data_IF_237103533765
#
_entry.id   IF_237103533765
#
_cell.length_a   1.000
_cell.length_b   1.000
_cell.length_c   1.000
_cell.angle_alpha   90.00
_cell.angle_beta   90.00
_cell.angle_gamma   90.00
#
_symmetry.space_group_name_H-M   'P 1'
#
loop_
_entity.id
_entity.type
_entity.pdbx_description
1 polymer ?
#
# COMPACT_ATOMS: atom_id res chain seq x y z
N UNK A 1 -12.58 -12.77 14.52
CA UNK A 1 -13.10 -12.93 13.20
C UNK A 1 -14.67 -12.49 13.11
N UNK A 2 -15.26 -11.22 12.63
CA UNK A 2 -16.59 -11.07 12.21
C UNK A 2 -17.37 -11.95 12.11
N UNK A 3 -16.17 -12.51 10.11
CA UNK A 3 -17.02 -13.43 9.19
C UNK A 3 -17.28 -14.72 9.89
N UNK A 4 -15.83 -15.16 10.57
CA UNK A 4 -16.59 -16.89 11.33
C UNK A 4 -17.92 -16.49 12.30
N UNK A 5 -18.59 -15.04 12.81
CA UNK A 5 -19.66 -15.07 13.25
C UNK A 5 -20.80 -15.03 12.68
N UNK A 6 -20.46 -15.41 11.22
CA UNK A 6 -21.78 -14.77 10.26
C UNK A 6 -22.50 -15.86 9.81
N UNK A 7 -23.94 -16.25 10.09
CA UNK A 7 -24.54 -16.94 9.68
C UNK A 7 -24.15 -18.14 8.70
N UNK A 8 -23.64 -17.55 7.59
CA UNK A 8 -23.17 -17.96 6.27
C UNK A 8 -21.56 -18.83 6.24
N UNK A 9 -21.29 -18.52 7.53
CA UNK A 9 -19.93 -19.19 7.58
C UNK A 9 -19.75 -20.32 8.07
N UNK A 10 -20.72 -20.08 9.70
CA UNK A 10 -21.28 -21.93 10.54
C UNK A 10 -22.68 -22.68 9.82
N UNK A 11 -23.69 -21.99 9.17
CA UNK A 11 -24.42 -22.44 8.74
C UNK A 11 -24.20 -23.50 7.42
N UNK A 12 -24.78 -24.69 7.12
CA UNK A 12 -25.33 -25.07 5.65
C UNK A 12 -26.39 -24.18 4.69
N UNK A 13 -25.67 -23.82 3.69
CA UNK A 13 -26.26 -22.82 2.55
C UNK A 13 -27.57 -23.68 1.56
N UNK A 14 -28.90 -23.68 2.23
CA UNK A 14 -29.87 -24.09 1.23
C UNK A 14 -29.51 -24.30 0.19
N UNK A 15 -29.83 -25.11 -0.64
CA UNK A 15 -29.23 -24.95 -2.20
C UNK A 15 -27.75 -25.21 -2.96
N UNK A 16 -27.10 -25.56 -1.82
CA UNK A 16 -25.93 -26.19 -2.51
C UNK A 16 -25.73 -28.09 -2.81
N UNK A 17 -25.53 -28.22 -3.68
CA UNK A 17 -25.31 -29.80 -3.96
C UNK A 17 -24.65 -30.95 -3.23
N UNK A 18 -23.87 -30.19 -3.10
CA UNK A 18 -22.76 -30.65 -1.76
C UNK A 18 -21.56 -30.16 -1.42
N UNK A 19 -22.07 -30.85 0.27
CA UNK A 19 -21.48 -30.15 1.50
C UNK A 19 -19.78 -29.77 1.60
N UNK A 20 -18.91 -30.52 -0.04
CA UNK A 20 -17.55 -29.97 0.42
C UNK A 20 -17.61 -29.23 -0.81
N UNK A 21 -18.56 -28.48 -1.58
CA UNK A 21 -18.47 -27.30 -2.43
C UNK A 21 -18.36 -25.93 -0.95
N UNK A 22 -19.62 -25.96 -0.20
CA UNK A 22 -19.06 -24.81 1.02
C UNK A 22 -17.78 -24.93 1.52
N UNK A 23 -17.36 -26.27 1.92
CA UNK A 23 -15.73 -26.26 2.57
C UNK A 23 -14.72 -25.81 1.47
N UNK A 24 -14.81 -26.06 0.64
CA UNK A 24 -13.74 -25.33 -0.53
C UNK A 24 -13.91 -23.90 -0.41
N UNK A 25 -15.10 -23.68 -0.60
CA UNK A 25 -15.03 -21.76 -0.28
C UNK A 25 -14.53 -21.61 0.66
N UNK A 26 -14.91 -21.58 1.82
CA UNK A 26 -14.62 -21.41 3.10
C UNK A 26 -13.07 -21.63 3.02
N UNK A 27 -12.09 -22.66 3.02
CA UNK A 27 -10.71 -22.70 2.45
C UNK A 27 -10.02 -21.64 1.84
N UNK A 28 -11.00 -20.94 0.59
CA UNK A 28 -10.37 -20.14 -0.37
C UNK A 28 -10.70 -18.87 0.44
N UNK A 29 -11.58 -18.72 1.25
CA UNK A 29 -11.59 -17.23 2.15
C UNK A 29 -10.35 -17.64 3.02
N UNK A 30 -10.62 -18.30 4.10
CA UNK A 30 -9.42 -18.34 4.54
C UNK A 30 -8.15 -17.99 4.20
N UNK A 31 -7.42 -18.75 3.22
CA UNK A 31 -6.36 -18.68 2.51
C UNK A 31 -6.62 -17.10 1.94
N UNK A 32 -7.32 -16.74 1.50
CA UNK A 32 -7.31 -15.21 1.40
C UNK A 32 -7.25 -14.15 2.31
N UNK A 33 -7.78 -14.60 3.60
CA UNK A 33 -7.54 -13.75 4.72
C UNK A 33 -6.28 -13.85 4.95
N UNK A 34 -5.49 -15.08 5.13
CA UNK A 34 -4.20 -15.26 5.05
C UNK A 34 -3.04 -14.47 4.53
N UNK A 35 -3.54 -14.35 3.07
CA UNK A 35 -2.54 -13.14 2.26
C UNK A 35 -3.45 -12.02 2.57
N UNK A 36 -4.19 -11.38 2.96
CA UNK A 36 -4.51 -10.27 3.25
C UNK A 36 -4.15 -9.44 4.64
N UNK A 37 -4.18 -10.28 5.26
CA UNK A 37 -3.75 -10.22 6.97
C UNK A 37 -2.35 -10.73 6.88
N UNK A 38 -1.67 -10.16 7.11
CA UNK A 38 -0.17 -10.39 7.03
C UNK A 38 0.37 -10.74 8.86
N UNK A 39 1.12 -11.21 8.65
CA UNK A 39 1.96 -11.53 10.29
C UNK A 39 2.05 -10.12 11.07
N UNK A 40 1.99 -9.58 10.76
CA UNK A 40 2.74 -7.67 11.06
C UNK A 40 1.54 -7.43 11.83
N UNK A 41 -0.02 -8.09 11.09
CA UNK A 41 -1.27 -7.26 11.84
C UNK A 41 -1.46 -5.98 10.86
N UNK A 42 -0.63 -5.30 9.69
CA UNK A 42 -0.43 -3.98 9.22
C UNK A 42 -1.96 -3.64 9.28
N UNK A 43 -2.93 -4.32 8.28
CA UNK A 43 -4.37 -4.55 7.90
C UNK A 43 -5.05 -4.14 9.07
N UNK A 44 -5.32 -4.35 10.29
CA UNK A 44 -6.03 -4.43 11.27
C UNK A 44 -5.57 -3.21 12.13
N UNK A 45 -4.14 -2.71 12.04
CA UNK A 45 -3.46 -1.54 12.32
C UNK A 45 -4.12 -0.25 11.58
N UNK A 46 -3.85 -0.56 10.21
CA UNK A 46 -5.00 0.57 9.34
C UNK A 46 -6.21 0.91 9.56
N UNK A 47 -7.24 -0.38 9.88
CA UNK A 47 -8.35 -0.27 10.04
C UNK A 47 -8.79 0.61 11.47
N UNK A 48 -7.57 0.25 12.32
CA UNK A 48 -7.97 0.59 14.11
C UNK A 48 -7.54 2.30 13.66
N UNK A 49 -6.47 2.83 13.00
CA UNK A 49 -5.98 4.10 12.62
C UNK A 49 -7.27 4.63 11.79
N UNK A 50 -8.36 3.75 11.02
CA UNK A 50 -9.16 4.93 10.36
C UNK A 50 -9.84 5.54 11.14
N UNK A 51 -10.59 6.31 11.36
CA UNK A 51 -11.09 7.00 11.97
C UNK A 51 -12.47 6.70 11.55
N UNK A 52 -13.10 6.55 10.16
CA UNK A 52 -14.50 6.21 9.92
C UNK A 52 -14.68 4.82 10.42
N UNK A 53 -13.69 3.99 11.13
CA UNK A 53 -14.15 2.47 11.30
C UNK A 53 -14.55 2.09 12.88
N UNK A 54 -15.31 1.44 12.96
CA UNK A 54 -16.06 0.90 14.52
C UNK A 54 -14.50 0.27 14.97
N UNK A 55 -14.62 0.41 16.34
CA UNK A 55 -13.90 -0.82 16.56
C UNK A 55 -14.73 -1.99 17.71
N UNK A 56 -15.96 -1.90 17.43
CA UNK A 56 -17.06 -3.09 17.96
C UNK A 56 -16.71 -4.55 17.31
N UNK A 57 -15.94 -4.01 15.42
CA UNK A 57 -15.28 -5.14 14.86
C UNK A 57 -14.33 -6.16 15.18
N UNK A 58 -13.84 -5.76 16.60
CA UNK A 58 -12.23 -6.60 16.69
C UNK A 58 -13.14 -7.55 18.38
N UNK A 59 -13.29 -8.68 17.90
CA UNK A 59 -14.15 -9.75 18.64
C UNK A 59 -12.77 -10.47 19.93
N UNK A 60 -13.08 -10.62 20.71
CA UNK A 60 -12.55 -11.30 22.03
C UNK A 60 -11.06 -10.53 22.11
N UNK A 61 -9.48 -11.32 22.04
CA UNK A 61 -8.24 -10.60 22.67
C UNK A 61 -8.00 -9.93 21.34
N UNK A 62 -8.54 -10.20 20.13
CA UNK A 62 -7.68 -9.64 18.95
C UNK A 62 -7.61 -7.85 18.86
N UNK A 63 -8.70 -6.78 19.65
CA UNK A 63 -8.04 -5.74 19.70
C UNK A 63 -6.98 -5.59 20.23
N UNK A 64 -6.77 -6.27 21.39
CA UNK A 64 -5.30 -6.04 22.58
C UNK A 64 -4.13 -6.76 22.04
N UNK A 65 -4.55 -7.52 21.02
CA UNK A 65 -3.10 -7.90 20.24
C UNK A 65 -3.07 -7.16 19.13
N UNK A 66 -3.88 -6.01 18.23
CA UNK A 66 -3.69 -5.53 17.29
C UNK A 66 -3.06 -3.97 18.06
N UNK A 67 -2.97 -4.06 19.19
CA UNK A 67 -2.56 -2.28 19.82
C UNK A 67 -1.15 -3.30 20.44
N UNK A 68 -1.13 -4.33 20.67
CA UNK A 68 0.82 -4.93 20.70
C UNK A 68 1.03 -5.09 19.53
N UNK A 69 0.74 -5.35 18.48
CA UNK A 69 1.24 -5.38 17.15
C UNK A 69 1.70 -4.04 16.84
N UNK A 70 1.00 -3.04 17.18
CA UNK A 70 0.92 -1.59 16.69
C UNK A 70 2.19 -1.18 17.41
N UNK A 71 2.07 -1.08 18.76
CA UNK A 71 3.52 -0.52 19.03
C UNK A 71 5.06 -1.66 18.65
N UNK A 72 4.44 -2.62 18.61
CA UNK A 72 6.16 -3.21 18.07
C UNK A 72 6.02 -2.83 16.60
N UNK A 73 5.12 -2.67 15.66
CA UNK A 73 5.37 -1.64 14.30
C UNK A 73 6.13 -0.50 14.66
N UNK A 74 5.38 0.49 15.50
CA UNK A 74 5.88 1.86 15.67
C UNK A 74 7.39 1.62 16.13
N UNK A 75 7.92 0.47 17.17
CA UNK A 75 9.09 0.66 17.08
C UNK A 75 10.27 0.40 15.96
N UNK A 76 9.47 -0.82 15.20
CA UNK A 76 10.37 -1.16 13.87
C UNK A 76 10.50 0.10 13.10
N UNK A 77 9.54 1.21 12.84
CA UNK A 77 9.50 2.28 12.25
C UNK A 77 10.32 3.56 12.86
N UNK A 78 10.84 3.15 13.79
CA UNK A 78 11.75 4.47 14.56
C UNK A 78 10.85 5.18 15.44
N UNK A 79 10.28 5.23 16.44
CA UNK A 79 10.21 6.05 17.42
C UNK A 79 10.38 7.06 17.61
N UNK A 80 10.40 8.48 17.71
CA UNK A 80 11.35 9.69 18.06
C UNK A 80 11.95 9.51 19.46
N UNK A 81 13.27 9.96 19.46
CA UNK A 81 13.84 9.30 20.95
C UNK A 81 13.77 10.11 22.43
N UNK A 82 12.03 11.04 22.44
CA UNK A 82 11.51 11.34 23.26
C UNK A 82 10.54 10.40 23.58
N UNK A 83 9.96 9.74 23.20
CA UNK A 83 8.62 8.79 23.20
C UNK A 83 8.98 7.08 23.51
N UNK A 84 8.53 7.00 24.86
CA UNK A 84 8.72 5.60 24.86
C UNK A 84 7.70 4.84 24.29
N UNK A 85 7.44 3.85 24.07
CA UNK A 85 6.87 2.61 23.82
C UNK A 85 5.43 1.91 24.50
N UNK A 86 5.72 2.92 25.65
CA UNK A 86 4.79 2.96 26.77
C UNK A 86 3.95 4.09 26.28
N UNK A 87 4.58 4.98 26.36
CA UNK A 87 3.58 6.69 26.16
C UNK A 87 3.31 6.93 24.52
N UNK A 88 3.67 5.82 23.95
CA UNK A 88 2.32 5.82 22.28
C UNK A 88 1.45 4.89 22.59
N UNK A 89 1.82 3.74 23.08
CA UNK A 89 0.55 2.23 23.98
C UNK A 89 -0.57 3.49 24.64
N UNK A 90 -0.23 4.65 25.47
CA UNK A 90 -0.88 5.07 26.06
C UNK A 90 -2.24 5.90 25.82
N UNK A 91 -1.50 7.02 24.16
CA UNK A 91 -2.24 7.37 23.61
C UNK A 91 -2.76 6.87 22.41
N UNK A 92 -2.72 6.00 21.81
CA UNK A 92 -2.99 4.49 21.21
C UNK A 92 -4.60 4.41 21.80
N UNK A 93 -4.29 4.02 23.14
CA UNK A 93 -5.58 3.84 23.97
C UNK A 93 -6.07 4.68 24.50
N UNK A 94 -5.92 5.94 24.26
CA UNK A 94 -6.72 7.17 24.25
C UNK A 94 -7.38 7.46 23.52
N UNK A 95 -7.17 7.24 22.06
CA UNK A 95 -7.50 7.36 20.44
C UNK A 95 -8.92 6.01 20.82
N UNK A 96 -8.45 5.10 20.66
CA UNK A 96 -9.53 4.06 20.87
C UNK A 96 -10.77 4.05 21.93
N UNK A 97 -10.22 4.85 22.88
CA UNK A 97 -11.80 5.48 23.73
C UNK A 97 -12.44 6.52 23.11
N UNK A 98 -11.37 7.71 22.43
CA UNK A 98 -12.65 8.60 22.14
C UNK A 98 -13.15 8.32 20.72
N UNK A 99 -12.37 7.06 20.23
CA UNK A 99 -13.42 6.48 18.92
C UNK A 99 -14.54 5.35 19.42
N UNK A 100 -14.25 4.95 21.07
CA UNK A 100 -15.46 4.60 21.25
C UNK A 100 -16.48 5.14 21.74
N UNK A 101 -16.27 6.13 21.85
CA UNK A 101 -17.35 7.46 22.45
C UNK A 101 -17.87 8.63 21.31
N UNK A 102 -17.87 8.16 19.59
CA UNK A 102 -18.25 8.39 18.48
C UNK A 102 -19.55 8.23 18.48
N UNK A 103 -20.35 9.26 18.28
CA UNK A 103 -21.71 8.78 17.49
C UNK A 103 -21.48 8.69 16.40
N UNK A 104 -22.76 7.83 15.46
CA UNK A 104 -22.85 7.57 14.09
C UNK A 104 -22.42 8.93 13.20
N UNK A 105 -23.38 9.79 13.67
CA UNK A 105 -22.76 10.71 13.10
C UNK A 105 -21.23 11.76 13.11
N UNK A 106 -20.64 11.54 14.11
CA UNK A 106 -19.58 12.43 14.26
C UNK A 106 -18.60 11.16 13.67
N UNK A 107 -18.64 10.11 12.95
CA UNK A 107 -18.23 8.58 12.04
C UNK A 107 -18.62 9.07 10.62
N UNK A 108 -19.21 9.67 10.86
CA UNK A 108 -19.53 9.93 9.26
C UNK A 108 -19.26 10.77 8.53
N UNK A 109 -18.66 12.00 9.52
CA UNK A 109 -17.81 13.46 9.22
C UNK A 109 -16.84 13.08 9.35
N UNK A 110 -16.15 12.17 9.96
CA UNK A 110 -14.99 11.52 9.81
C UNK A 110 -14.79 11.25 8.73
N UNK A 111 -15.83 10.35 8.11
CA UNK A 111 -15.75 9.70 6.98
C UNK A 111 -15.33 10.62 5.55
N UNK A 112 -16.12 11.68 5.81
CA UNK A 112 -15.80 12.77 5.20
C UNK A 112 -14.86 12.81 3.88
N UNK A 113 -13.41 12.76 4.99
CA UNK A 113 -12.12 13.10 4.86
C UNK A 113 -11.35 11.56 4.64
N UNK A 114 -10.35 11.52 3.26
CA UNK A 114 -9.73 10.27 3.52
C UNK A 114 -9.46 10.38 4.38
N UNK A 115 -8.69 8.64 5.50
CA UNK A 115 -7.83 8.73 6.38
C UNK A 115 -7.23 9.74 6.95
N UNK A 116 -5.75 9.81 5.63
CA UNK A 116 -4.40 10.13 6.12
C UNK A 116 -4.88 11.41 6.35
N UNK A 117 -5.81 12.06 5.23
CA UNK A 117 -6.34 13.81 5.68
C UNK A 117 -6.58 13.97 6.82
N UNK A 118 -7.85 13.28 7.43
CA UNK A 118 -7.95 13.60 8.74
C UNK A 118 -7.32 13.72 10.15
N UNK A 119 -6.43 12.59 9.75
CA UNK A 119 -4.46 13.09 10.96
C UNK A 119 -4.25 14.21 10.34
N UNK A 120 -4.40 14.82 9.69
CA UNK A 120 -3.59 16.30 9.35
C UNK A 120 -4.65 17.46 10.02
N UNK A 121 -5.57 17.13 10.34
CA UNK A 121 -6.63 18.36 10.59
C UNK A 121 -6.40 17.62 12.51
N UNK A 122 -6.13 16.69 13.40
CA UNK A 122 -6.31 16.18 14.52
C UNK A 122 -4.81 16.55 15.12
N UNK A 123 -4.21 17.41 16.04
CA UNK A 123 -3.28 17.60 16.72
C UNK A 123 -3.90 16.66 18.42
N UNK A 124 -4.53 16.16 18.66
CA UNK A 124 -4.56 15.78 20.08
C UNK A 124 -3.95 14.30 20.03
N UNK A 125 -3.19 13.68 19.03
CA UNK A 125 -2.16 12.88 19.19
C UNK A 125 -1.38 12.81 18.17
N UNK A 126 -0.59 13.86 18.63
CA UNK A 126 1.06 14.12 17.54
C UNK A 126 1.71 12.66 17.64
N UNK A 127 1.96 11.98 18.14
CA UNK A 127 2.94 10.54 18.18
C UNK A 127 2.44 9.92 17.34
N UNK A 128 0.42 9.61 17.49
CA UNK A 128 0.20 8.85 16.95
C UNK A 128 -0.18 9.13 15.25
N UNK A 129 -0.18 10.42 15.18
CA UNK A 129 -0.02 11.25 13.64
C UNK A 129 0.92 10.57 13.04
N UNK A 130 1.96 10.78 13.54
CA UNK A 130 3.63 10.11 12.40
C UNK A 130 3.01 8.39 12.54
N UNK A 131 3.26 8.67 13.41
CA UNK A 131 2.51 6.55 13.13
C UNK A 131 1.64 6.53 11.98
N UNK A 132 0.58 7.12 12.60
CA UNK A 132 -0.15 7.11 11.28
C UNK A 132 -0.20 7.34 10.11
N UNK A 133 0.50 8.41 9.47
CA UNK A 133 1.05 9.00 8.26
C UNK A 133 1.48 7.80 7.69
N UNK A 134 2.28 7.18 8.37
CA UNK A 134 3.19 6.04 7.81
C UNK A 134 2.44 4.85 7.41
N UNK A 135 1.71 4.57 8.56
CA UNK A 135 1.39 3.31 8.09
C UNK A 135 -0.14 3.35 6.89
N UNK A 136 -0.60 4.45 6.78
CA UNK A 136 -1.83 4.92 5.78
C UNK A 136 -1.21 5.19 4.31
N UNK A 137 -0.41 5.75 4.20
CA UNK A 137 0.52 5.83 3.31
C UNK A 137 1.58 4.62 2.40
N UNK A 138 1.37 3.70 3.13
CA UNK A 138 1.52 2.35 2.98
C UNK A 138 0.84 1.66 1.86
N UNK A 139 1.30 1.89 0.10
CA UNK A 139 0.53 0.96 -0.78
C UNK A 139 -0.10 -0.66 -0.58
N UNK A 140 -1.38 -0.61 -0.70
CA UNK A 140 -2.00 -1.91 -0.35
C UNK A 140 -1.51 -2.96 -1.48
N UNK A 141 -0.71 -3.13 -2.51
CA UNK A 141 -0.54 -3.97 -3.54
C UNK A 141 0.47 -3.13 -4.23
N UNK A 142 1.64 -4.17 -5.03
CA UNK A 142 2.68 -4.29 -5.77
C UNK A 142 2.30 -3.70 -6.99
N UNK A 143 1.16 -3.52 -7.23
CA UNK A 143 0.03 -3.19 -8.38
C UNK A 143 1.18 -1.86 -9.47
N UNK A 144 1.40 -0.86 -8.49
CA UNK A 144 1.90 0.28 -8.73
C UNK A 144 3.45 -0.27 -9.07
N UNK A 145 3.76 -1.00 -8.74
CA UNK A 145 5.12 -1.26 -8.91
C UNK A 145 5.35 -2.44 -9.81
N UNK A 146 4.25 -3.13 -10.58
CA UNK A 146 4.48 -3.75 -11.38
C UNK A 146 4.08 -3.01 -12.82
N UNK A 147 3.51 -2.00 -12.60
CA UNK A 147 2.81 -1.18 -13.93
C UNK A 147 4.25 -0.01 -13.80
N UNK A 148 5.50 0.24 -13.12
CA UNK A 148 6.46 0.63 -12.95
C UNK A 148 7.41 -0.11 -13.31
N UNK A 149 7.68 -1.66 -13.36
CA UNK A 149 8.54 -2.47 -13.98
C UNK A 149 7.90 -3.06 -15.56
N UNK A 150 6.30 -2.68 -15.75
CA UNK A 150 5.96 -2.88 -16.97
C UNK A 150 6.77 -1.77 -17.94
N UNK A 151 6.81 -0.65 -17.04
CA UNK A 151 7.24 0.61 -18.45
C UNK A 151 8.30 0.36 -18.48
N UNK A 152 9.48 -0.21 -17.51
CA UNK A 152 10.70 -0.36 -17.59
C UNK A 152 11.24 -1.53 -18.58
N UNK A 153 10.25 -2.83 -18.91
CA UNK A 153 10.66 -3.68 -19.75
C UNK A 153 9.76 -2.84 -20.87
N UNK A 154 9.28 -2.44 -21.17
CA UNK A 154 8.86 -1.31 -22.38
C UNK A 154 10.29 -0.65 -22.93
N UNK A 155 10.61 0.55 -21.91
CA UNK A 155 11.68 1.08 -22.02
C UNK A 155 13.04 1.05 -22.55
N UNK A 156 12.83 -0.49 -22.17
CA UNK A 156 14.67 -1.11 -22.33
C UNK A 156 14.67 -2.40 -21.97
N UNK A 157 14.66 -2.69 -23.58
CA UNK A 157 13.91 -4.63 -24.28
C UNK A 157 15.29 -4.59 -24.67
N UNK A 158 14.98 -6.25 -24.73
CA UNK A 158 16.32 -6.76 -25.96
C UNK A 158 16.49 -5.72 -27.35
N UNK A 159 15.92 -5.37 -27.33
CA UNK A 159 16.26 -4.23 -29.25
C UNK A 159 16.84 -3.10 -28.70
N UNK A 160 16.21 -2.80 -27.22
CA UNK A 160 16.57 -1.12 -27.28
C UNK A 160 17.20 -1.54 -25.90
N UNK A 161 18.28 -1.87 -25.98
CA UNK A 161 19.13 -2.19 -24.57
C UNK A 161 20.14 -1.35 -24.75
N UNK A 162 20.76 0.22 -25.64
CA UNK A 162 21.93 0.48 -25.70
C UNK A 162 21.26 1.93 -25.02
N UNK A 163 20.59 1.69 -23.89
CA UNK A 163 20.27 2.77 -22.31
C UNK A 163 21.02 2.68 -21.59
N UNK A 164 21.38 4.13 -20.95
CA UNK A 164 22.10 3.55 -19.92
C UNK A 164 21.12 3.22 -18.89
N UNK A 165 21.34 2.96 -17.58
CA UNK A 165 20.76 2.75 -16.28
C UNK A 165 19.86 3.97 -16.13
N UNK A 166 20.37 5.20 -15.45
CA UNK A 166 19.85 6.37 -15.22
C UNK A 166 19.22 7.12 -16.18
N UNK A 167 19.65 6.75 -17.43
CA UNK A 167 18.41 7.39 -18.59
C UNK A 167 17.02 6.45 -18.50
N UNK A 168 17.29 5.46 -18.55
CA UNK A 168 16.14 4.63 -18.39
C UNK A 168 14.93 4.94 -16.95
N UNK A 169 15.89 4.58 -16.25
CA UNK A 169 14.87 5.71 -15.10
C UNK A 169 14.16 6.88 -15.09
N UNK A 170 14.89 8.10 -15.20
CA UNK A 170 14.26 9.38 -16.06
C UNK A 170 13.58 8.93 -17.10
N UNK A 171 13.57 7.90 -18.05
CA UNK A 171 12.78 7.86 -18.83
C UNK A 171 11.23 7.18 -18.23
N UNK A 172 11.21 6.49 -17.75
CA UNK A 172 10.62 5.37 -16.79
C UNK A 172 9.53 6.39 -15.77
N UNK A 173 10.67 7.56 -14.86
CA UNK A 173 9.88 8.30 -14.14
C UNK A 173 8.86 9.28 -14.99
N UNK A 174 9.75 9.84 -15.83
CA UNK A 174 8.76 10.88 -17.39
C UNK A 174 7.71 9.99 -17.85
N UNK A 175 7.99 9.09 -18.24
CA UNK A 175 6.24 8.33 -18.22
C UNK A 175 5.39 7.81 -17.73
N UNK A 176 5.55 7.70 -16.58
CA UNK A 176 5.17 7.61 -15.25
C UNK A 176 4.21 9.09 -14.45
N UNK A 177 4.80 9.94 -14.57
CA UNK A 177 4.41 11.60 -13.87
C UNK A 177 4.45 12.17 -14.93
N UNK A 178 4.60 12.17 -16.18
CA UNK A 178 3.73 13.18 -17.06
C UNK A 178 1.97 12.71 -17.47
N UNK A 179 1.72 13.51 -16.65
CA UNK A 179 0.38 13.61 -16.24
C UNK A 179 -0.88 13.35 -17.63
N UNK A 180 -1.55 12.91 -18.00
CA UNK A 180 -2.84 12.89 -19.33
C UNK A 180 -2.55 14.43 -19.81
N UNK A 181 -2.27 15.05 -20.36
CA UNK A 181 -2.52 16.10 -21.33
C UNK A 181 -3.71 16.28 -22.57
N UNK A 182 -4.16 14.75 -22.79
CA UNK A 182 -4.78 14.67 -23.18
C UNK A 182 -6.29 13.43 -22.35
N UNK A 183 -7.27 13.49 -22.81
CA UNK A 183 -8.35 13.02 -22.24
C UNK A 183 -7.74 11.28 -23.12
N UNK A 184 -6.80 10.55 -21.98
CA UNK A 184 -6.83 8.61 -22.56
C UNK A 184 -7.89 8.11 -22.92
N UNK A 185 -8.38 7.61 -23.88
CA UNK A 185 -9.53 6.15 -24.01
C UNK A 185 -7.99 5.42 -24.03
N UNK A 186 -8.12 5.08 -22.79
CA UNK A 186 -6.83 3.92 -22.28
C UNK A 186 -6.92 2.77 -23.28
N UNK A 187 -5.68 2.72 -23.82
CA UNK A 187 -5.51 1.20 -24.37
C UNK A 187 -5.10 0.06 -23.66
N UNK A 188 -6.54 -0.72 -23.88
CA UNK A 188 -6.95 -1.68 -22.47
C UNK A 188 -5.31 -3.09 -23.24
N UNK A 189 -4.37 -2.83 -22.77
CA UNK A 189 -3.25 -3.80 -23.22
C UNK A 189 -3.95 -5.33 -23.26
N UNK A 190 -3.97 -6.26 -24.34
CA UNK A 190 -3.97 -7.38 -24.70
C UNK A 190 -2.62 -7.88 -24.13
N UNK A 191 -2.47 -9.10 -23.08
CA UNK A 191 -0.76 -9.59 -22.82
C UNK A 191 -1.27 -10.17 -24.31
N UNK A 192 -0.28 -9.88 -24.93
CA UNK A 192 0.17 -11.70 -25.67
C UNK A 192 0.12 -13.08 -25.19
N UNK A 193 0.07 -13.81 -25.49
CA UNK A 193 0.22 -14.93 -25.14
C UNK A 193 1.07 -16.03 -25.59
N UNK A 194 2.38 -15.85 -24.71
CA UNK A 194 3.90 -16.12 -25.12
C UNK A 194 3.01 -17.34 -25.47
N UNK A 195 3.81 -18.18 -26.92
CA UNK A 195 4.29 -19.23 -26.90
C UNK A 195 5.39 -19.99 -26.30
N UNK A 196 4.94 -21.02 -26.04
CA UNK A 196 6.14 -21.99 -25.00
C UNK A 196 7.69 -21.29 -26.11
N UNK A 197 8.42 -20.94 -25.70
CA UNK A 197 10.10 -21.15 -26.30
C UNK A 197 10.27 -21.70 -24.67
N UNK A 198 11.17 -23.05 -24.70
CA UNK A 198 12.16 -23.39 -23.80
C UNK A 198 13.15 -22.97 -23.55
N UNK A 199 13.55 -22.30 -22.12
CA UNK A 199 14.76 -21.55 -21.62
C UNK A 199 15.42 -22.97 -21.83
N UNK A 200 16.87 -22.88 -22.82
CA UNK A 200 17.96 -23.66 -22.62
C UNK A 200 19.11 -22.52 -22.78
N UNK A 201 18.94 -22.02 -21.74
CA UNK A 201 20.88 -20.59 -21.56
C UNK A 201 21.37 -22.12 -21.94
N UNK A 202 22.72 -21.04 -23.02
CA UNK A 202 24.24 -21.44 -23.47
C UNK A 202 24.58 -20.35 -23.11
N UNK A 203 25.27 -19.63 -21.78
CA UNK A 203 25.89 -18.72 -21.72
C UNK A 203 26.93 -18.61 -22.40
N UNK A 204 27.50 -17.65 -23.31
CA UNK A 204 28.80 -17.21 -23.32
C UNK A 204 29.02 -15.85 -23.60
N UNK A 205 28.89 -14.41 -22.73
CA UNK A 205 29.25 -13.74 -22.98
C UNK A 205 30.63 -13.13 -22.50
N UNK A 206 31.66 -12.70 -23.17
CA UNK A 206 33.14 -12.50 -22.84
C UNK A 206 32.39 -10.99 -23.76
N UNK A 207 32.41 -10.44 -22.38
CA UNK A 207 32.87 -8.61 -22.87
C UNK A 207 32.89 -7.29 -21.68
N UNK A 208 34.24 -7.42 -21.46
CA UNK A 208 34.89 -6.88 -20.47
C UNK A 208 34.20 -5.57 -19.67
N UNK A 209 33.81 -5.88 -18.20
CA UNK A 209 33.23 -4.82 -17.21
C UNK A 209 34.06 -3.07 -17.64
N UNK A 210 33.07 -2.61 -17.47
CA UNK A 210 33.91 -0.81 -16.99
C UNK A 210 32.50 -0.48 -16.14
N UNK A 211 32.97 -1.17 -14.47
CA UNK A 211 32.44 -0.82 -13.57
C UNK A 211 31.93 0.47 -13.44
N UNK A 212 30.94 1.11 -13.29
CA UNK A 212 29.95 2.97 -12.97
C UNK A 212 29.25 2.71 -13.51
N UNK A 213 27.84 1.86 -13.32
CA UNK A 213 26.61 2.16 -13.63
C UNK A 213 25.83 1.96 -12.27
N UNK A 214 26.10 3.30 -11.31
CA UNK A 214 25.17 2.94 -10.22
C UNK A 214 23.63 3.98 -10.76
N UNK A 215 22.85 3.71 -10.55
CA UNK A 215 21.57 4.20 -10.11
C UNK A 215 20.41 3.54 -10.35
N UNK A 216 19.71 3.19 -9.11
CA UNK A 216 18.37 3.23 -9.12
C UNK A 216 17.44 4.13 -8.63
N UNK A 217 18.00 5.42 -7.40
CA UNK A 217 17.81 6.76 -7.60
C UNK A 217 18.79 7.54 -7.28
N UNK A 218 19.43 8.35 -7.97
CA UNK A 218 20.58 9.40 -7.09
C UNK A 218 19.16 10.68 -6.39
N UNK A 219 19.17 10.84 -5.61
CA UNK A 219 18.04 12.48 -5.48
C UNK A 219 19.12 13.21 -4.42
N UNK A 220 20.46 13.45 -5.06
CA UNK A 220 21.33 14.36 -5.04
C UNK A 220 21.27 15.17 -6.25
N UNK A 221 20.89 14.55 -6.96
CA UNK A 221 21.03 15.38 -8.43
C UNK A 221 20.17 16.22 -8.37
N UNK A 222 20.37 18.10 -8.37
CA UNK A 222 19.96 19.41 -8.00
C UNK A 222 19.04 18.96 -9.55
N UNK A 223 19.17 18.55 -10.85
CA UNK A 223 18.24 18.17 -11.99
C UNK A 223 17.07 17.69 -11.48
N UNK A 224 17.27 16.57 -10.69
CA UNK A 224 15.63 15.69 -10.62
C UNK A 224 14.92 16.73 -9.30
N UNK A 225 15.73 17.62 -8.33
CA UNK A 225 15.13 18.58 -7.21
C UNK A 225 14.14 19.26 -8.69
N UNK A 226 14.82 20.03 -9.22
CA UNK A 226 14.28 20.69 -10.38
C UNK A 226 12.91 20.06 -11.03
N UNK A 227 12.91 19.03 -11.57
CA UNK A 227 12.20 18.16 -12.39
C UNK A 227 11.20 17.54 -11.46
N UNK A 228 10.93 17.33 -9.92
CA UNK A 228 10.31 16.90 -9.18
C UNK A 228 9.75 18.39 -8.99
N UNK A 229 10.00 19.73 -8.51
CA UNK A 229 8.92 21.17 -8.17
C UNK A 229 8.50 21.98 -9.23
N UNK A 230 8.91 21.03 -10.96
CA UNK A 230 8.32 21.50 -11.96
C UNK A 230 6.66 20.38 -12.18
N UNK A 231 6.75 19.30 -11.30
CA UNK A 231 5.51 18.72 -11.46
C UNK A 231 4.30 19.06 -10.33
N UNK A 232 5.25 19.07 -9.35
CA UNK A 232 4.48 19.76 -8.17
C UNK A 232 4.03 21.32 -8.59
N UNK A 233 4.96 22.23 -9.18
CA UNK A 233 4.48 23.40 -9.69
C UNK A 233 3.61 23.15 -11.20
N UNK A 234 3.20 22.26 -12.09
CA UNK A 234 2.11 22.15 -12.89
C UNK A 234 1.09 21.34 -12.12
N UNK A 235 1.20 20.48 -11.09
CA UNK A 235 -0.74 19.80 -10.14
C UNK A 235 -1.15 21.16 -9.86
N UNK A 236 0.12 21.94 -8.85
CA UNK A 236 -0.97 23.03 -7.90
C UNK A 236 -1.64 23.86 -9.27
N UNK A 237 -0.78 24.44 -10.74
CA UNK A 237 -1.67 25.05 -11.23
C UNK A 237 -3.15 24.66 -12.18
N UNK A 238 -2.67 23.15 -12.03
CA UNK A 238 -4.02 22.60 -12.86
C UNK A 238 -5.34 22.34 -11.60
N UNK A 239 -5.04 22.66 -10.64
CA UNK A 239 -6.31 22.45 -9.38
C UNK A 239 -6.79 23.76 -9.13
N UNK A 240 -6.10 25.11 -9.75
CA UNK A 240 -6.36 26.83 -9.59
C UNK A 240 -7.71 27.12 -10.38
N UNK A 241 -7.78 26.35 -11.28
CA UNK A 241 -8.95 26.89 -12.52
C UNK A 241 -10.47 25.90 -12.29
#
# INVERSE_FOLDING_TARGET
MWLKSAPEYTMYISGLADPLVQAKILDLIENRWKFISPPSNSTKIAYLLDPSKDTSLFTGDSLRDTVADAVELARRFGLPPDVSPASFRLELLDFIERKKSWSVEQREKAAADPPLHWWLLDQDFPHLYSFAERVLSIPTSSAASERLWSIHGFTHSKLRNRLRVVTVEKLSFIYTNNGDTKPTSMPLYKTPTRPNDSDFDSESDDDNEREDDESLFDFNDASFEYLLDAIVSVDTASRRD
#
